data_IF_759714979305
#
_entry.id   IF_759714979305
#
_cell.length_a   1.000
_cell.length_b   1.000
_cell.length_c   1.000
_cell.angle_alpha   90.00
_cell.angle_beta   90.00
_cell.angle_gamma   90.00
#
_symmetry.space_group_name_H-M   'P 1'
#
loop_
_entity.id
_entity.type
_entity.pdbx_description
1 polymer ?
#
# COMPACT_ATOMS: atom_id res chain seq x y z
N UNK A 1 -16.08 13.96 -0.31
CA UNK A 1 -15.27 15.28 -0.45
C UNK A 1 -16.21 16.72 0.05
N UNK A 2 -17.04 16.80 -0.98
CA UNK A 2 -17.82 17.66 -0.34
C UNK A 2 -19.53 17.91 0.56
N UNK A 3 -19.11 16.66 0.99
CA UNK A 3 -20.04 16.45 2.02
C UNK A 3 -19.90 17.33 3.10
N UNK A 4 -20.87 17.62 4.05
CA UNK A 4 -21.19 18.39 4.95
C UNK A 4 -20.93 18.00 6.50
N UNK A 5 -20.29 16.43 6.07
CA UNK A 5 -20.14 15.82 7.57
C UNK A 5 -18.50 16.32 8.37
N UNK A 6 -18.24 15.77 9.02
CA UNK A 6 -16.90 16.41 9.81
C UNK A 6 -15.82 16.02 9.17
N UNK A 7 -15.95 14.77 8.69
CA UNK A 7 -14.16 14.62 8.25
C UNK A 7 -14.52 15.49 6.89
N UNK A 8 -15.77 15.76 6.19
CA UNK A 8 -15.36 16.64 4.66
C UNK A 8 -15.21 17.82 5.20
N UNK A 9 -15.86 18.92 6.19
CA UNK A 9 -15.01 19.76 6.61
C UNK A 9 -13.77 19.79 7.30
N UNK A 10 -13.27 19.31 7.90
CA UNK A 10 -12.13 19.27 8.16
C UNK A 10 -11.22 18.79 6.91
N UNK A 11 -11.01 18.21 6.54
CA UNK A 11 -10.49 18.06 5.25
C UNK A 11 -10.18 19.84 4.64
N UNK A 12 -11.52 20.01 4.10
CA UNK A 12 -11.22 21.04 3.44
C UNK A 12 -10.71 22.59 4.41
N UNK A 13 -10.74 22.57 5.74
CA UNK A 13 -10.00 23.06 6.44
C UNK A 13 -8.56 23.58 6.39
N UNK A 14 -7.95 21.95 6.31
CA UNK A 14 -6.34 21.70 6.01
C UNK A 14 -6.06 21.30 4.79
N UNK A 15 -6.53 21.28 3.95
CA UNK A 15 -6.12 20.70 2.67
C UNK A 15 -6.81 21.86 1.29
N UNK A 16 -5.27 21.84 0.53
CA UNK A 16 -6.03 22.10 -0.92
C UNK A 16 -6.47 21.10 -1.38
N UNK A 17 -7.56 21.47 -2.41
CA UNK A 17 -7.57 20.42 -3.37
C UNK A 17 -7.60 20.67 -4.60
N UNK A 18 -6.29 20.06 -5.50
CA UNK A 18 -6.35 20.27 -7.05
C UNK A 18 -6.81 18.83 -7.94
N UNK A 19 -8.05 19.29 -8.46
CA UNK A 19 -8.81 18.18 -9.25
C UNK A 19 -8.94 18.77 -10.46
N UNK A 20 -8.46 17.42 -11.25
CA UNK A 20 -8.38 17.30 -12.82
C UNK A 20 -9.52 16.36 -12.55
N UNK A 21 -10.70 16.74 -13.17
CA UNK A 21 -12.41 16.38 -13.91
C UNK A 21 -11.68 15.69 -15.19
N UNK A 22 -11.11 15.69 -16.09
CA UNK A 22 -10.34 15.27 -17.38
C UNK A 22 -9.18 15.45 -17.38
N UNK A 23 -8.38 14.70 -17.94
CA UNK A 23 -7.24 14.61 -18.74
C UNK A 23 -7.49 14.76 -20.15
N UNK A 24 -8.32 13.29 -20.94
CA UNK A 24 -8.04 12.78 -22.31
C UNK A 24 -9.22 13.54 -22.96
N UNK A 25 -9.47 14.58 -23.20
CA UNK A 25 -11.10 15.58 -23.40
C UNK A 25 -11.31 15.04 -24.97
N UNK A 26 -10.33 14.80 -25.69
CA UNK A 26 -10.26 14.09 -26.86
C UNK A 26 -10.56 12.76 -27.46
N UNK A 27 -9.74 11.64 -26.40
CA UNK A 27 -10.22 10.19 -26.63
C UNK A 27 -11.64 10.53 -25.90
N UNK A 28 -12.26 11.05 -25.30
CA UNK A 28 -13.56 10.57 -24.85
C UNK A 28 -14.29 10.99 -25.83
N UNK A 29 -14.21 12.11 -26.41
CA UNK A 29 -15.02 12.35 -27.62
C UNK A 29 -15.05 11.73 -28.48
N UNK A 30 -13.87 10.96 -28.90
CA UNK A 30 -13.57 9.66 -29.96
C UNK A 30 -13.89 8.47 -29.57
N UNK A 31 -14.62 7.91 -28.42
CA UNK A 31 -14.79 7.07 -27.56
C UNK A 31 -13.73 5.83 -27.38
N UNK A 32 -12.57 6.67 -27.57
CA UNK A 32 -11.24 5.81 -27.40
C UNK A 32 -11.11 5.74 -25.62
N UNK A 33 -10.79 4.61 -25.12
CA UNK A 33 -10.79 4.81 -23.43
C UNK A 33 -9.64 4.65 -23.03
N UNK A 34 -8.32 4.95 -23.64
CA UNK A 34 -6.85 5.70 -22.96
C UNK A 34 -6.08 5.97 -24.26
N UNK A 35 -6.51 6.21 -25.31
CA UNK A 35 -5.88 6.72 -26.32
C UNK A 35 -6.41 8.45 -26.69
N UNK A 36 -5.65 9.35 -26.66
CA UNK A 36 -5.96 10.68 -27.44
C UNK A 36 -6.36 10.88 -29.07
N UNK A 37 -6.84 11.62 -29.81
CA UNK A 37 -6.54 11.92 -30.91
C UNK A 37 -5.67 11.33 -31.54
N UNK A 38 -4.33 11.08 -31.21
CA UNK A 38 -3.70 11.23 -31.99
C UNK A 38 -2.56 9.02 -31.89
N UNK A 39 -3.95 8.71 -31.35
CA UNK A 39 -4.35 7.25 -30.76
C UNK A 39 -2.78 7.04 -29.87
N UNK A 40 -2.36 7.88 -29.01
CA UNK A 40 -1.35 7.70 -28.25
C UNK A 40 -1.96 7.47 -26.84
N UNK A 41 -1.72 6.42 -26.08
CA UNK A 41 -2.35 5.92 -24.71
C UNK A 41 -1.36 7.17 -23.67
N UNK A 42 -2.26 8.27 -23.27
CA UNK A 42 -1.68 9.45 -22.47
C UNK A 42 -1.51 9.31 -21.14
N UNK A 43 -1.68 7.75 -20.80
CA UNK A 43 -1.86 7.35 -18.84
C UNK A 43 -0.03 6.72 -18.95
N UNK A 44 0.62 6.15 -20.27
CA UNK A 44 1.67 5.51 -20.29
C UNK A 44 2.60 6.59 -21.00
N UNK A 45 2.07 7.85 -21.04
CA UNK A 45 2.70 8.99 -22.06
C UNK A 45 3.73 10.10 -20.95
N UNK A 46 3.82 9.31 -19.37
CA UNK A 46 5.05 10.28 -18.58
C UNK A 46 6.49 9.84 -18.50
N UNK A 47 6.54 8.95 -19.69
CA UNK A 47 8.46 9.09 -19.92
C UNK A 47 8.64 10.12 -19.62
N UNK A 48 10.29 9.68 -19.15
CA UNK A 48 11.10 11.18 -19.35
C UNK A 48 12.28 11.43 -20.55
N UNK A 49 11.41 11.31 -21.61
CA UNK A 49 11.67 12.13 -22.66
C UNK A 49 10.72 12.94 -23.19
N UNK A 50 10.95 14.09 -23.07
CA UNK A 50 10.00 15.60 -22.92
C UNK A 50 9.48 15.34 -24.27
N UNK A 51 10.47 15.12 -25.39
CA UNK A 51 10.50 15.93 -27.01
C UNK A 51 9.30 15.19 -27.39
N UNK A 52 8.92 13.81 -26.93
CA UNK A 52 7.65 13.40 -27.29
C UNK A 52 6.39 13.09 -26.81
N UNK A 53 6.60 13.85 -25.02
CA UNK A 53 5.24 13.92 -24.82
C UNK A 53 4.16 14.65 -25.39
N UNK A 54 2.63 13.98 -25.04
CA UNK A 54 1.53 14.68 -25.83
C UNK A 54 1.40 15.44 -25.35
N UNK A 55 0.37 16.97 -25.91
CA UNK A 55 0.29 18.36 -24.66
C UNK A 55 -0.56 18.06 -23.88
N UNK A 56 -1.55 17.13 -23.20
CA UNK A 56 -2.54 16.84 -22.44
C UNK A 56 -0.97 16.65 -20.93
N UNK A 57 -0.37 15.61 -21.39
CA UNK A 57 0.73 15.79 -20.57
C UNK A 57 1.94 16.66 -20.15
N UNK A 58 2.05 17.16 -21.15
CA UNK A 58 3.32 18.42 -21.08
C UNK A 58 2.43 19.68 -20.06
N UNK A 59 1.10 19.69 -20.04
CA UNK A 59 0.48 20.51 -19.57
C UNK A 59 0.40 20.22 -17.81
N UNK A 60 0.18 19.11 -17.43
CA UNK A 60 -0.22 18.65 -16.00
C UNK A 60 1.09 18.24 -15.57
N UNK A 61 2.23 18.17 -16.60
CA UNK A 61 3.56 17.75 -15.81
C UNK A 61 3.81 19.52 -15.19
N UNK A 62 4.20 20.40 -16.32
CA UNK A 62 4.33 21.98 -16.24
C UNK A 62 3.54 22.57 -14.83
N UNK A 63 2.07 22.05 -14.74
CA UNK A 63 1.33 22.53 -13.56
C UNK A 63 1.85 22.23 -12.60
N UNK A 64 1.63 20.84 -12.40
CA UNK A 64 2.46 19.75 -10.76
C UNK A 64 3.76 19.87 -10.76
N UNK A 65 4.99 20.63 -11.48
CA UNK A 65 5.91 21.04 -11.36
C UNK A 65 6.18 22.51 -10.60
N UNK A 66 5.04 23.34 -11.43
CA UNK A 66 4.88 24.65 -10.46
C UNK A 66 3.95 24.86 -9.48
N UNK A 67 2.71 23.47 -8.87
CA UNK A 67 2.29 22.99 -7.42
C UNK A 67 3.33 22.61 -6.42
N UNK A 68 4.22 21.97 -7.34
CA UNK A 68 6.09 21.60 -6.17
C UNK A 68 6.70 22.91 -5.35
N UNK A 69 6.43 24.02 -6.01
CA UNK A 69 7.17 24.72 -5.55
C UNK A 69 6.79 26.58 -5.04
N UNK A 70 4.86 25.89 -4.86
CA UNK A 70 3.99 26.66 -3.86
C UNK A 70 4.69 26.42 -2.53
N UNK A 71 4.38 27.09 -1.23
CA UNK A 71 4.33 27.02 0.07
C UNK A 71 3.63 25.79 0.45
N UNK A 72 2.87 25.70 0.15
CA UNK A 72 1.88 24.24 -0.03
C UNK A 72 2.28 23.17 -1.21
N UNK A 73 3.36 22.14 -1.53
CA UNK A 73 3.31 21.46 -2.67
C UNK A 73 2.89 20.15 -2.21
N UNK A 74 2.33 19.48 -3.69
CA UNK A 74 1.27 18.30 -3.14
C UNK A 74 2.26 17.34 -2.92
N UNK A 75 1.44 17.03 -1.32
CA UNK A 75 1.45 15.58 -0.33
C UNK A 75 1.12 14.61 -0.89
N UNK A 76 0.08 14.72 -1.77
CA UNK A 76 -0.69 13.21 -2.05
C UNK A 76 -1.27 13.12 -3.55
N UNK A 77 -1.07 12.39 -3.89
CA UNK A 77 -0.93 12.70 -5.79
C UNK A 77 -2.07 10.97 -5.83
N UNK A 78 -3.41 11.00 -6.09
CA UNK A 78 -4.40 10.04 -6.88
C UNK A 78 -4.11 10.10 -8.00
N UNK A 79 -4.07 9.56 -8.61
CA UNK A 79 -4.50 8.34 -10.48
C UNK A 79 -5.62 7.87 -10.08
N UNK A 80 -7.29 8.30 -10.71
CA UNK A 80 -7.95 7.51 -10.32
C UNK A 80 -8.59 7.02 -11.81
N UNK A 81 -8.60 5.85 -11.65
CA UNK A 81 -9.00 4.86 -12.70
C UNK A 81 -10.21 4.07 -12.53
N UNK A 82 -10.64 3.00 -13.63
CA UNK A 82 -11.36 2.16 -13.79
C UNK A 82 -11.12 0.92 -14.14
N UNK A 83 -10.83 -0.57 -13.69
CA UNK A 83 -10.45 -1.35 -14.29
C UNK A 83 -11.88 -2.06 -14.82
N UNK A 84 -11.20 -3.27 -15.57
CA UNK A 84 -12.28 -3.80 -16.14
C UNK A 84 -13.21 -4.85 -15.53
N UNK A 85 -12.05 -4.93 -14.10
CA UNK A 85 -12.88 -6.08 -13.06
C UNK A 85 -14.04 -5.52 -12.52
N UNK A 86 -14.42 -6.45 -11.58
CA UNK A 86 -15.36 -5.61 -10.60
C UNK A 86 -14.87 -6.35 -8.96
N UNK A 87 -13.73 -5.17 -8.59
CA UNK A 87 -12.99 -5.43 -7.94
C UNK A 87 -12.33 -3.87 -7.67
N UNK A 88 -11.84 -3.37 -6.72
CA UNK A 88 -11.53 -2.00 -6.27
C UNK A 88 -9.97 -2.65 -5.35
N UNK A 89 -8.92 -1.84 -5.91
CA UNK A 89 -7.75 -2.03 -5.35
C UNK A 89 -6.74 -0.95 -5.90
N UNK A 90 -6.22 -1.04 -5.40
CA UNK A 90 -4.72 0.08 -5.40
C UNK A 90 -3.58 -0.27 -6.24
N UNK A 91 -3.19 0.18 -7.00
CA UNK A 91 -1.54 -0.28 -7.94
C UNK A 91 -0.77 0.54 -6.77
N UNK A 92 0.49 0.29 -6.10
CA UNK A 92 1.98 0.58 -5.72
C UNK A 92 2.85 0.13 -6.05
N UNK A 93 3.76 1.58 -5.81
CA UNK A 93 5.31 0.65 -6.39
C UNK A 93 5.69 0.03 -5.22
N UNK A 94 6.55 -1.22 -5.59
CA UNK A 94 7.27 -2.07 -4.76
C UNK A 94 8.80 -1.13 -3.92
N UNK A 95 9.28 -2.03 -3.06
CA UNK A 95 10.49 -1.33 -2.35
C UNK A 95 11.37 -1.64 -3.77
N UNK A 96 11.67 -3.15 -4.81
CA UNK A 96 12.16 -3.03 -5.82
C UNK A 96 12.16 -1.85 -6.89
N UNK A 97 11.37 -1.30 -7.20
CA UNK A 97 11.22 -0.29 -8.44
C UNK A 97 11.16 1.23 -7.56
N UNK A 98 10.88 1.56 -6.00
CA UNK A 98 11.52 2.68 -5.13
C UNK A 98 12.01 2.48 -4.21
N UNK A 99 11.67 2.86 -2.76
CA UNK A 99 12.38 2.46 -1.66
C UNK A 99 11.51 1.62 -1.08
N UNK A 100 11.43 0.77 0.20
CA UNK A 100 11.36 0.18 1.24
C UNK A 100 10.28 1.55 1.68
N UNK A 101 10.87 2.47 2.40
CA UNK A 101 10.33 3.66 3.14
C UNK A 101 8.82 3.90 2.22
N UNK A 102 8.79 4.07 0.59
CA UNK A 102 8.05 4.64 -0.13
C UNK A 102 6.89 3.64 0.07
N UNK A 103 7.28 2.27 -0.35
CA UNK A 103 6.14 0.79 -0.62
C UNK A 103 5.62 0.77 0.94
N UNK A 104 6.34 1.42 2.03
CA UNK A 104 5.88 1.36 3.33
C UNK A 104 4.55 1.96 3.37
N UNK A 105 4.85 3.30 2.84
CA UNK A 105 3.95 4.46 2.95
C UNK A 105 3.02 4.53 2.76
N UNK A 106 2.93 3.22 0.88
CA UNK A 106 1.72 3.21 -0.01
C UNK A 106 0.93 1.85 1.03
N UNK A 107 1.91 1.41 1.31
CA UNK A 107 1.00 0.18 1.83
C UNK A 107 -0.06 0.37 2.85
N UNK A 108 0.47 1.03 4.07
CA UNK A 108 0.04 1.78 5.45
C UNK A 108 -1.00 2.76 4.70
N UNK A 109 -1.25 3.56 3.33
CA UNK A 109 -2.53 4.15 3.24
C UNK A 109 -3.19 3.24 2.92
N UNK A 110 -3.48 2.34 1.94
CA UNK A 110 -4.19 1.40 1.28
C UNK A 110 -4.70 0.31 2.69
N UNK A 111 -4.19 0.06 3.83
CA UNK A 111 -4.29 -0.67 4.95
C UNK A 111 -5.42 0.35 5.82
N UNK A 112 -4.75 1.66 6.02
CA UNK A 112 -6.03 3.02 6.21
C UNK A 112 -6.79 2.98 5.58
N UNK A 113 -7.20 3.07 4.39
CA UNK A 113 -8.44 2.76 3.43
C UNK A 113 -9.15 1.77 3.72
N UNK A 114 -8.50 0.32 3.25
CA UNK A 114 -9.54 -0.76 3.69
C UNK A 114 -10.29 -1.13 5.08
N UNK A 115 -9.27 -0.23 6.46
CA UNK A 115 -9.58 -0.72 7.65
C UNK A 115 -11.26 0.52 8.21
N UNK A 116 -11.34 1.60 6.62
CA UNK A 116 -12.46 2.19 6.72
C UNK A 116 -13.18 1.94 5.57
N UNK A 117 -13.61 0.51 4.87
CA UNK A 117 -14.11 0.05 4.24
C UNK A 117 -13.53 -1.40 4.29
N UNK A 118 -14.14 -1.95 4.94
CA UNK A 118 -13.96 -3.55 5.59
C UNK A 118 -14.21 -4.40 3.99
N UNK A 119 -13.39 -4.92 3.35
CA UNK A 119 -14.27 -5.80 2.28
C UNK A 119 -14.38 -4.85 1.03
N UNK A 120 -14.06 -3.65 1.12
CA UNK A 120 -14.64 -3.27 -0.15
C UNK A 120 -13.37 -2.40 -1.34
N UNK A 121 -11.97 -2.66 -0.88
CA UNK A 121 -10.89 -2.73 -1.21
C UNK A 121 -10.52 -3.77 -1.00
N UNK A 122 -9.86 -4.10 -2.22
CA UNK A 122 -9.11 -5.45 -2.36
C UNK A 122 -7.69 -5.21 -1.44
N UNK A 123 -7.08 -6.30 -1.16
CA UNK A 123 -5.23 -6.31 -0.31
C UNK A 123 -4.25 -5.38 -1.18
N UNK A 124 -3.42 -5.05 -0.69
CA UNK A 124 -2.36 -4.24 -1.44
C UNK A 124 -1.84 -5.38 -2.56
N UNK A 125 -1.78 -6.70 -1.81
CA UNK A 125 -1.16 -7.95 -2.65
C UNK A 125 -2.23 -8.53 -4.14
N UNK A 126 -3.60 -7.74 -4.25
CA UNK A 126 -4.20 -8.12 -5.42
C UNK A 126 -4.27 -6.84 -6.45
N UNK A 127 -3.30 -8.08 -7.80
CA UNK A 127 -2.79 -7.06 -8.91
C UNK A 127 -2.10 -6.07 -8.79
N UNK A 128 -0.57 -7.28 -9.12
CA UNK A 128 0.63 -5.98 -9.87
C UNK A 128 0.69 -4.66 -9.04
N UNK A 129 2.16 -4.52 -8.28
CA UNK A 129 2.33 -3.41 -7.95
C UNK A 129 3.80 -3.58 -8.71
N UNK A 130 4.09 -2.16 -9.10
CA UNK A 130 5.32 -1.67 -10.16
C UNK A 130 6.66 -2.33 -9.69
N UNK A 131 6.84 -3.67 -10.02
CA UNK A 131 7.92 -4.55 -8.88
C UNK A 131 9.28 -3.50 -9.80
N UNK A 132 9.14 -3.44 -11.13
CA UNK A 132 10.79 -2.91 -11.72
C UNK A 132 10.36 -1.46 -12.02
N UNK A 133 11.81 -0.87 -12.87
CA UNK A 133 11.57 0.54 -13.33
C UNK A 133 10.93 0.74 -14.55
N UNK A 134 9.92 -0.49 -15.05
CA UNK A 134 9.26 -0.19 -16.09
C UNK A 134 8.26 0.34 -16.35
N UNK A 135 7.47 0.78 -15.01
CA UNK A 135 6.91 1.57 -14.82
C UNK A 135 6.66 3.32 -14.40
N UNK A 136 8.27 3.49 -15.40
CA UNK A 136 8.53 4.98 -15.55
C UNK A 136 7.20 6.06 -16.19
N UNK A 137 6.48 4.94 -16.88
CA UNK A 137 5.56 6.15 -17.95
C UNK A 137 4.53 6.44 -17.45
N UNK A 138 4.00 6.45 -16.21
CA UNK A 138 2.71 6.67 -15.45
C UNK A 138 3.00 7.92 -14.60
N UNK A 139 1.77 8.66 -14.29
CA UNK A 139 1.65 9.52 -13.38
C UNK A 139 2.44 9.43 -12.01
N UNK A 140 1.85 8.42 -11.35
CA UNK A 140 2.29 8.55 -10.16
C UNK A 140 3.91 8.07 -9.96
N UNK A 141 4.43 7.21 -11.01
CA UNK A 141 6.02 7.07 -11.51
C UNK A 141 7.14 8.61 -11.23
N UNK A 142 5.93 9.11 -12.37
CA UNK A 142 6.79 11.00 -12.56
C UNK A 142 6.66 11.45 -10.76
N UNK A 143 6.14 11.74 -9.95
CA UNK A 143 5.70 11.72 -8.94
C UNK A 143 6.81 11.58 -8.20
N UNK A 144 7.43 10.01 -7.87
CA UNK A 144 8.10 9.40 -7.54
C UNK A 144 9.66 9.42 -7.99
N UNK A 145 10.31 9.37 -8.97
CA UNK A 145 10.82 10.01 -10.05
C UNK A 145 11.60 11.26 -9.54
N UNK A 146 10.92 12.29 -9.30
CA UNK A 146 10.96 13.61 -9.00
C UNK A 146 10.85 14.10 -7.93
N UNK A 147 10.16 13.76 -6.88
CA UNK A 147 10.10 14.21 -5.71
C UNK A 147 10.04 13.27 -4.51
N UNK A 148 10.00 11.94 -4.92
CA UNK A 148 10.67 10.74 -3.72
C UNK A 148 9.34 10.41 -2.99
N UNK A 149 9.60 10.52 -1.57
CA UNK A 149 8.99 9.91 -0.42
C UNK A 149 8.20 11.25 -0.16
N UNK A 150 8.48 12.99 -0.76
CA UNK A 150 7.79 13.95 -0.43
C UNK A 150 6.56 13.98 -1.03
N UNK A 151 5.92 13.06 -2.16
CA UNK A 151 4.37 12.76 -2.85
C UNK A 151 4.32 11.64 -2.39
N UNK A 152 3.40 11.34 -1.85
CA UNK A 152 2.55 9.84 -1.81
C UNK A 152 1.65 9.76 -3.11
N UNK A 153 2.32 9.02 -4.26
CA UNK A 153 1.94 8.93 -5.67
C UNK A 153 1.29 7.34 -6.02
N UNK A 154 -0.25 7.00 -5.93
CA UNK A 154 -0.43 5.57 -6.12
C UNK A 154 -1.85 6.12 -7.32
N UNK A 155 -1.93 4.53 -7.87
CA UNK A 155 -3.23 4.58 -8.85
C UNK A 155 -4.36 3.66 -7.86
N UNK A 156 -5.55 4.36 -7.94
CA UNK A 156 -6.52 4.02 -7.25
C UNK A 156 -7.40 3.40 -8.77
N UNK A 157 -8.27 1.83 -8.87
CA UNK A 157 -9.07 1.10 -9.85
C UNK A 157 -9.88 0.67 -9.31
N UNK A 158 -11.20 1.59 -9.77
CA UNK A 158 -12.35 1.10 -9.38
C UNK A 158 -13.02 0.15 -10.04
N UNK A 159 -13.92 -0.51 -9.80
CA UNK A 159 -14.85 -1.76 -10.16
C UNK A 159 -15.80 -0.73 -11.80
N UNK A 160 -15.61 -1.49 -12.83
CA UNK A 160 -16.72 -1.19 -14.07
C UNK A 160 -17.44 -2.14 -14.35
N UNK A 161 -18.48 -2.31 -13.31
CA UNK A 161 -20.07 -3.43 -13.03
C UNK A 161 -20.88 -2.83 -12.65
N UNK A 162 -22.18 -2.71 -13.39
CA UNK A 162 -23.20 -2.96 -12.72
C UNK A 162 -23.14 -2.90 -10.46
N UNK A 163 -22.70 -3.40 -10.28
CA UNK A 163 -22.20 -3.53 -8.78
C UNK A 163 -21.57 -2.79 -8.32
N UNK A 164 -20.64 -1.82 -8.80
CA UNK A 164 -19.92 -0.99 -8.59
C UNK A 164 -20.73 0.13 -7.67
N UNK A 165 -21.78 0.03 -6.95
CA UNK A 165 -22.02 0.39 -6.18
C UNK A 165 -21.21 0.89 -5.16
N UNK A 166 -21.73 2.02 -3.68
CA UNK A 166 -20.75 2.35 -2.68
C UNK A 166 -19.69 3.16 -3.05
N UNK A 167 -20.07 3.85 -4.19
CA UNK A 167 -18.86 5.36 -4.58
C UNK A 167 -18.43 6.00 -3.28
N UNK A 168 -19.90 6.37 -2.55
CA UNK A 168 -20.18 7.14 -1.16
C UNK A 168 -18.75 6.39 -0.12
N UNK A 169 -18.67 5.29 0.16
CA UNK A 169 -18.43 4.70 1.15
C UNK A 169 -16.83 4.25 0.54
N UNK A 170 -16.39 4.18 -0.66
CA UNK A 170 -15.30 4.16 -1.31
C UNK A 170 -14.70 5.51 -1.02
N UNK A 171 -15.30 6.97 -1.15
CA UNK A 171 -14.67 8.40 -1.00
C UNK A 171 -14.24 8.56 0.36
N UNK A 172 -15.49 8.33 1.23
CA UNK A 172 -15.14 8.35 2.70
C UNK A 172 -14.07 7.58 2.85
N UNK A 173 -13.83 6.52 2.84
CA UNK A 173 -12.45 5.69 3.20
C UNK A 173 -11.04 6.05 2.62
N UNK A 174 -11.41 6.55 1.24
CA UNK A 174 -9.82 7.01 0.62
C UNK A 174 -9.72 8.30 1.31
N UNK A 175 -10.69 9.11 1.67
CA UNK A 175 -10.84 10.67 2.27
C UNK A 175 -10.47 10.50 3.67
N UNK A 176 -10.72 9.25 4.54
CA UNK A 176 -10.30 9.21 5.87
C UNK A 176 -8.22 8.69 6.01
N UNK A 177 -8.32 7.96 4.95
CA UNK A 177 -6.37 7.57 4.63
C UNK A 177 -6.01 8.81 4.01
N UNK A 178 -6.57 9.68 3.71
CA UNK A 178 -5.71 10.90 3.24
C UNK A 178 -5.42 11.71 4.63
N UNK A 179 -6.70 11.90 5.61
CA UNK A 179 -6.41 12.87 6.75
C UNK A 179 -5.50 11.93 7.92
N UNK A 180 -5.26 10.80 7.40
CA UNK A 180 -4.69 9.72 8.57
C UNK A 180 -3.47 10.14 7.99
N UNK A 181 -2.54 10.17 6.69
CA UNK A 181 -1.48 10.47 5.97
C UNK A 181 -1.14 11.58 6.50
N UNK A 182 -2.15 12.57 6.20
CA UNK A 182 -1.46 13.87 6.88
C UNK A 182 -1.22 14.82 8.20
N UNK A 183 -1.90 13.77 8.74
CA UNK A 183 -2.09 14.11 10.47
C UNK A 183 -3.22 15.11 11.08
N UNK A 184 -4.34 14.89 9.92
CA UNK A 184 -5.08 16.43 10.01
C UNK A 184 -6.21 15.53 11.40
N UNK A 185 -6.62 14.97 11.61
CA UNK A 185 -7.27 14.70 13.08
C UNK A 185 -6.44 15.04 14.37
N UNK A 186 -5.13 15.17 14.58
CA UNK A 186 -4.44 16.33 15.67
C UNK A 186 -3.97 14.39 16.61
N UNK A 187 -4.34 13.43 16.88
CA UNK A 187 -3.65 12.27 17.53
C UNK A 187 -2.35 13.40 18.06
N UNK A 188 -2.40 14.14 19.58
CA UNK A 188 -1.54 14.29 20.38
C UNK A 188 -0.50 13.08 20.92
N UNK A 189 -0.15 12.63 19.75
CA UNK A 189 1.01 11.65 19.93
C UNK A 189 2.34 13.11 19.38
N UNK A 190 3.11 13.20 20.36
CA UNK A 190 4.28 13.45 20.61
C UNK A 190 5.32 12.76 19.55
N UNK A 191 5.92 12.99 18.61
CA UNK A 191 7.60 12.07 17.99
C UNK A 191 8.10 12.11 19.12
N UNK A 192 7.50 10.60 19.96
CA UNK A 192 7.94 9.86 20.17
C UNK A 192 7.58 8.68 19.65
N UNK A 193 9.15 7.99 18.82
CA UNK A 193 8.04 7.40 18.07
C UNK A 193 7.42 5.77 18.63
N UNK A 194 6.34 5.87 18.55
CA UNK A 194 5.35 4.66 19.05
C UNK A 194 4.84 4.10 17.72
N UNK A 195 5.85 3.08 17.20
CA UNK A 195 4.89 2.37 16.44
C UNK A 195 4.28 1.99 17.48
N UNK A 196 2.72 1.82 17.17
CA UNK A 196 1.34 1.28 17.53
C UNK A 196 1.74 0.47 18.42
N UNK A 197 2.19 0.86 19.61
CA UNK A 197 2.24 -1.06 20.49
C UNK A 197 1.44 -1.55 20.67
N UNK A 198 0.91 -2.67 20.00
CA UNK A 198 0.37 -3.60 19.74
C UNK A 198 -0.16 -4.04 21.28
N UNK A 199 -1.76 -3.91 22.08
CA UNK A 199 -2.28 -4.02 23.25
C UNK A 199 -1.87 -5.41 23.47
N UNK A 200 -1.35 -6.20 22.67
CA UNK A 200 -1.03 -7.91 22.62
C UNK A 200 0.09 -8.41 22.07
N UNK A 201 0.60 -9.51 22.71
CA UNK A 201 1.54 -9.85 22.47
C UNK A 201 0.97 -11.22 21.41
N UNK A 202 1.01 -11.62 20.01
CA UNK A 202 0.19 -12.30 19.27
C UNK A 202 0.99 -12.97 18.10
N UNK A 203 1.12 -14.05 17.92
CA UNK A 203 1.28 -14.57 16.82
C UNK A 203 0.13 -14.92 16.03
N UNK A 204 0.84 -14.70 14.73
CA UNK A 204 -0.59 -14.64 13.22
C UNK A 204 -0.03 -16.18 12.88
N UNK A 205 -1.24 -16.53 12.16
CA UNK A 205 -0.98 -17.86 10.90
C UNK A 205 -0.36 -17.39 10.12
N UNK A 206 1.05 -18.22 9.93
CA UNK A 206 1.74 -18.05 8.73
C UNK A 206 1.24 -18.31 7.29
N UNK A 207 1.75 -17.56 6.45
CA UNK A 207 0.42 -17.33 5.21
C UNK A 207 1.69 -17.03 4.03
N UNK A 208 1.01 -18.11 2.81
CA UNK A 208 0.69 -19.04 3.29
C UNK A 208 0.42 -20.56 3.89
N UNK A 209 -1.05 -21.55 4.44
CA UNK A 209 -0.39 -22.26 4.92
C UNK A 209 -1.87 -23.35 4.94
N UNK A 210 -1.63 -24.56 3.89
CA UNK A 210 -0.25 -25.31 3.41
C UNK A 210 0.84 -24.47 2.76
N UNK A 211 1.55 -24.67 2.78
CA UNK A 211 3.02 -23.55 2.13
C UNK A 211 3.56 -24.62 0.92
N UNK A 212 4.50 -24.07 0.12
CA UNK A 212 5.43 -24.71 -0.35
C UNK A 212 6.24 -23.92 -1.06
N UNK A 213 8.03 -24.08 -0.91
CA UNK A 213 8.17 -24.44 0.41
C UNK A 213 8.43 -22.67 1.21
N UNK A 214 8.00 -21.91 0.65
CA UNK A 214 8.35 -20.55 1.76
C UNK A 214 6.76 -20.14 1.81
N UNK A 215 6.74 -19.59 3.60
CA UNK A 215 5.84 -19.12 4.32
C UNK A 215 6.41 -18.02 5.13
N UNK A 216 5.38 -17.11 5.33
CA UNK A 216 5.92 -15.57 6.16
C UNK A 216 5.08 -15.73 7.45
N UNK A 217 5.66 -15.51 8.40
CA UNK A 217 5.14 -15.75 10.00
C UNK A 217 5.23 -14.34 10.27
N UNK A 218 4.09 -14.00 11.05
CA UNK A 218 3.86 -12.53 11.37
C UNK A 218 3.86 -12.72 13.17
N UNK A 219 4.41 -11.65 14.03
CA UNK A 219 4.10 -11.41 15.01
C UNK A 219 4.26 -10.20 15.26
N UNK A 220 3.58 -10.06 16.83
CA UNK A 220 3.13 -8.89 17.17
C UNK A 220 3.40 -8.47 19.13
N UNK A 221 5.07 -7.86 19.33
CA UNK A 221 5.57 -7.33 20.14
C UNK A 221 4.73 -6.26 21.03
N UNK A 222 4.47 -6.47 22.30
CA UNK A 222 3.50 -5.15 22.91
C UNK A 222 5.22 -4.38 23.68
N UNK A 223 6.19 -4.79 23.67
CA UNK A 223 7.14 -4.62 24.66
C UNK A 223 7.89 -4.68 23.90
N UNK A 224 9.65 -4.22 23.50
CA UNK A 224 10.25 -4.53 23.44
C UNK A 224 10.85 -5.79 23.99
N UNK A 225 11.97 -6.54 23.67
CA UNK A 225 12.84 -7.50 24.10
C UNK A 225 13.33 -8.74 24.00
N UNK A 226 14.25 -9.48 24.23
CA UNK A 226 14.60 -10.93 23.47
C UNK A 226 13.50 -11.77 22.94
N UNK A 227 13.91 -11.86 21.81
CA UNK A 227 12.85 -12.55 21.24
C UNK A 227 13.34 -13.83 20.33
N UNK A 228 12.81 -14.79 20.48
CA UNK A 228 12.96 -16.38 20.17
C UNK A 228 11.66 -16.97 18.93
N UNK A 229 11.50 -16.88 17.78
CA UNK A 229 11.07 -17.64 17.26
C UNK A 229 11.61 -19.32 16.25
N UNK A 230 10.98 -19.94 16.72
CA UNK A 230 11.92 -21.63 16.19
C UNK A 230 10.96 -22.88 16.09
N UNK A 231 11.98 -23.11 14.89
CA UNK A 231 10.18 -24.25 14.11
C UNK A 231 10.52 -25.58 14.74
N UNK A 232 9.92 -26.61 15.59
CA UNK A 232 10.14 -27.87 15.44
C UNK A 232 9.17 -28.91 14.83
N UNK A 233 9.86 -30.24 14.73
CA UNK A 233 8.63 -30.93 14.46
C UNK A 233 7.55 -31.48 15.16
N UNK A 234 7.31 -32.50 15.03
CA UNK A 234 5.91 -33.38 16.02
C UNK A 234 6.61 -34.03 16.88
N UNK A 235 7.68 -34.48 16.77
CA UNK A 235 8.16 -35.10 17.74
C UNK A 235 9.44 -33.93 18.57
N UNK A 236 9.08 -32.45 18.28
CA UNK A 236 9.29 -31.69 19.13
C UNK A 236 10.95 -31.27 18.97
N UNK A 237 11.40 -32.07 17.97
CA UNK A 237 13.00 -31.53 17.57
C UNK A 237 12.71 -30.28 16.73
N UNK A 238 13.77 -29.34 17.28
CA UNK A 238 14.25 -28.50 16.66
C UNK A 238 14.40 -28.10 15.28
N UNK A 239 14.00 -27.92 14.43
CA UNK A 239 14.50 -27.87 12.87
C UNK A 239 14.64 -26.62 12.20
N UNK A 240 14.67 -25.75 12.90
CA UNK A 240 14.90 -24.33 12.62
C UNK A 240 14.86 -22.96 13.62
N UNK A 241 16.15 -22.17 13.35
CA UNK A 241 15.70 -20.73 14.32
C UNK A 241 15.38 -20.07 13.38
N UNK A 242 14.43 -19.06 13.78
CA UNK A 242 14.43 -17.65 12.39
C UNK A 242 14.67 -16.49 12.83
N UNK A 243 14.37 -16.57 14.49
CA UNK A 243 14.61 -15.33 15.25
C UNK A 243 15.41 -15.84 16.51
N UNK A 244 16.69 -14.78 17.09
CA UNK A 244 17.03 -15.30 18.31
C UNK A 244 17.76 -13.65 18.93
N UNK A 245 17.09 -13.06 18.96
CA UNK A 245 18.02 -11.65 19.46
C UNK A 245 17.03 -10.82 19.89
N UNK A 246 17.22 -9.22 20.55
CA UNK A 246 16.68 -8.14 20.68
C UNK A 246 15.82 -7.52 19.55
N UNK A 247 14.32 -7.35 19.97
CA UNK A 247 13.49 -6.99 18.78
C UNK A 247 12.92 -5.81 19.29
N UNK A 248 12.46 -4.60 18.75
CA UNK A 248 11.77 -3.92 19.44
C UNK A 248 10.25 -4.10 19.13
N UNK A 249 9.47 -3.30 19.62
CA UNK A 249 8.12 -3.12 19.95
C UNK A 249 7.68 -3.48 18.73
N UNK A 250 6.16 -3.71 18.39
CA UNK A 250 5.51 -3.67 17.15
C UNK A 250 5.27 -4.78 16.55
N UNK A 251 4.66 -4.92 15.30
CA UNK A 251 4.73 -5.79 14.34
C UNK A 251 5.94 -5.98 13.23
N UNK A 252 6.15 -7.73 13.54
CA UNK A 252 7.43 -8.42 12.58
C UNK A 252 7.27 -9.39 11.91
N UNK A 253 8.12 -9.30 10.37
CA UNK A 253 7.05 -10.37 9.58
C UNK A 253 8.54 -11.10 9.26
N UNK A 254 8.83 -12.01 9.69
CA UNK A 254 9.82 -13.73 9.13
C UNK A 254 9.77 -14.50 8.38
N UNK A 255 10.21 -14.02 6.91
CA UNK A 255 10.29 -15.50 5.81
C UNK A 255 11.03 -16.27 6.49
N UNK A 256 9.89 -17.60 6.10
CA UNK A 256 10.29 -18.70 6.25
C UNK A 256 10.63 -20.12 5.32
N UNK A 257 11.88 -20.50 4.49
CA UNK A 257 12.27 -21.24 3.51
C UNK A 257 12.80 -22.76 4.26
N UNK A 258 11.47 -23.51 4.13
CA UNK A 258 11.71 -24.75 4.44
C UNK A 258 12.64 -25.90 3.24
N UNK A 259 12.84 -25.32 2.57
CA UNK A 259 13.71 -26.12 1.16
C UNK A 259 14.38 -27.57 1.96
N UNK A 260 14.77 -27.47 3.29
CA UNK A 260 15.39 -29.21 3.31
C UNK A 260 14.41 -29.58 4.28
N UNK A 261 13.28 -28.95 4.55
CA UNK A 261 12.62 -30.45 5.37
C UNK A 261 11.29 -31.09 5.17
N UNK A 262 10.96 -32.44 4.91
CA UNK A 262 9.85 -33.08 4.40
C UNK A 262 8.82 -32.74 4.72
N UNK A 263 7.83 -32.78 3.74
CA UNK A 263 6.24 -32.56 3.50
C UNK A 263 5.69 -33.15 5.17
N UNK A 264 4.81 -32.26 5.86
CA UNK A 264 4.54 -32.53 7.03
C UNK A 264 3.83 -31.35 7.87
N UNK A 265 3.37 -31.72 8.91
CA UNK A 265 3.11 -30.70 10.26
C UNK A 265 4.69 -30.38 10.96
N UNK A 266 4.16 -28.83 11.39
CA UNK A 266 5.34 -28.52 12.03
C UNK A 266 4.59 -27.18 13.19
N UNK A 267 5.27 -27.02 14.09
CA UNK A 267 4.78 -26.36 15.21
C UNK A 267 5.70 -24.99 15.02
N UNK A 268 5.25 -23.94 14.92
CA UNK A 268 6.41 -22.60 15.50
C UNK A 268 6.18 -21.85 17.14
N UNK A 269 6.84 -21.81 17.26
CA UNK A 269 6.91 -20.92 18.52
C UNK A 269 7.88 -19.84 18.64
N UNK A 270 6.68 -18.55 19.24
CA UNK A 270 7.22 -17.82 19.72
C UNK A 270 7.40 -17.33 21.15
N UNK A 271 8.50 -16.73 21.87
CA UNK A 271 9.02 -16.26 23.42
C UNK A 271 8.98 -14.82 23.29
N UNK A 272 9.01 -13.96 24.26
CA UNK A 272 9.26 -12.52 24.42
C UNK A 272 9.11 -12.72 25.71
N UNK A 273 9.77 -12.45 26.72
CA UNK A 273 9.77 -12.71 28.47
C UNK A 273 9.28 -13.87 29.07
N UNK A 274 7.63 -13.54 29.70
CA UNK A 274 7.29 -14.33 29.95
C UNK A 274 5.72 -14.96 29.36
N UNK A 275 5.62 -14.24 28.01
CA UNK A 275 4.92 -15.07 27.14
C UNK A 275 4.92 -15.67 25.87
N UNK A 276 4.32 -16.81 25.99
CA UNK A 276 4.25 -18.00 24.45
C UNK A 276 3.41 -18.31 23.88
N UNK A 277 3.40 -18.35 22.43
CA UNK A 277 2.73 -18.61 21.50
C UNK A 277 3.04 -19.64 20.89
N UNK A 278 1.85 -20.51 20.24
CA UNK A 278 2.90 -21.73 19.50
C UNK A 278 1.66 -21.69 18.19
N UNK A 279 1.70 -22.41 17.12
CA UNK A 279 0.74 -22.19 16.13
C UNK A 279 1.51 -23.46 15.43
N UNK A 280 0.61 -23.82 14.28
CA UNK A 280 0.99 -25.05 13.49
C UNK A 280 0.77 -24.89 11.94
N UNK A 281 2.13 -25.35 11.15
CA UNK A 281 1.77 -25.21 9.84
C UNK A 281 2.08 -26.55 9.31
N UNK A 282 1.42 -26.11 7.95
CA UNK A 282 1.96 -27.54 6.80
C UNK A 282 2.23 -27.43 6.00
N UNK A 283 3.49 -28.07 5.78
CA UNK A 283 4.46 -28.41 4.36
C UNK A 283 3.93 -28.99 3.56
N UNK A 284 3.41 -28.45 2.29
CA UNK A 284 3.05 -29.49 1.22
C UNK A 284 4.21 -29.32 0.31
N UNK A 285 4.27 -30.45 -0.32
CA UNK A 285 5.76 -30.59 -1.74
C UNK A 285 4.49 -31.15 -2.59
#
# INVERSE_FOLDING_TARGET
>A
MLSNSSLGKRLRDSCVFSIVPMYNPDGVEMGLPRQNAHKIDIESNWNVDTSVSEPEVKVLRKTFSRLMMEPNPIQIALNMHSSTGTKRFFIYHTAKGTSQLYSTIQIKFIDTVRYNFPGGIQPYNYSISWKDSAARQYPESWFWFNHKEKVLALTYEDMNDISANSFNKTANAIAQGIADQLGIFGTSVSFVENESVPTGFLLEQNFPNPFNPTTIIKYQLPIAGHVSLRVYDILGREVAILINEEQLSGTHSVPFNASSLSSGVYIYRLISGNSVEMKKMQLIR
#
